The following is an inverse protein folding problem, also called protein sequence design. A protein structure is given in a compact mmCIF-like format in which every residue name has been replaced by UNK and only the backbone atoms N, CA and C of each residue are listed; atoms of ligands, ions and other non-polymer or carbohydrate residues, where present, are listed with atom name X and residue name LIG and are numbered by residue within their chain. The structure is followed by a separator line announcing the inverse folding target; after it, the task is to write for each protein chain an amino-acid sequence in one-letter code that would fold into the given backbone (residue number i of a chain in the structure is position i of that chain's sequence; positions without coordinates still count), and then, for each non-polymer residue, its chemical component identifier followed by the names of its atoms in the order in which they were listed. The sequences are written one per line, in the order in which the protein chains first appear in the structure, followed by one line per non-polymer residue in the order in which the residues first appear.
data_IF_134777989016
#
_entry.id   IF_134777989016
#
_cell.length_a   1.000
_cell.length_b   1.000
_cell.length_c   1.000
_cell.angle_alpha   90.00
_cell.angle_beta   90.00
_cell.angle_gamma   90.00
#
_symmetry.space_group_name_H-M   'P 1'
#
loop_
_entity.id
_entity.type
_entity.pdbx_description
1 polymer ?
#
# COMPACT_ATOMS: atom_id res chain seq x y z
N UNK A 1 16.69 35.14 7.20
CA UNK A 1 16.42 34.32 8.66
C UNK A 1 17.07 32.84 8.33
N UNK A 2 15.95 32.32 7.05
CA UNK A 2 16.19 31.04 6.77
C UNK A 2 17.94 30.24 6.71
N UNK A 3 17.98 31.43 5.19
CA UNK A 3 19.69 30.86 4.87
C UNK A 3 20.68 31.17 5.94
N UNK A 4 20.59 31.98 6.59
CA UNK A 4 21.53 31.95 7.73
C UNK A 4 21.42 31.11 9.16
N UNK A 5 20.54 30.04 9.42
CA UNK A 5 20.09 29.30 10.21
C UNK A 5 20.62 28.08 9.34
N UNK A 6 20.53 27.64 8.33
CA UNK A 6 21.05 26.81 7.47
C UNK A 6 22.12 26.99 7.20
N UNK A 7 23.38 27.66 7.55
CA UNK A 7 24.41 27.78 7.24
C UNK A 7 25.09 27.66 8.62
N UNK A 8 24.55 28.32 9.38
CA UNK A 8 24.82 27.89 11.16
C UNK A 8 24.57 26.47 11.86
N UNK A 9 23.66 25.95 11.19
CA UNK A 9 23.03 24.39 11.34
C UNK A 9 23.99 23.42 10.83
N UNK A 10 24.45 24.26 9.79
CA UNK A 10 25.98 22.92 9.32
C UNK A 10 27.07 22.76 9.67
N UNK A 11 27.32 24.26 10.13
CA UNK A 11 28.80 24.72 10.69
C UNK A 11 28.77 24.36 11.87
N UNK A 12 27.65 24.10 12.59
CA UNK A 12 27.86 23.70 14.40
C UNK A 12 27.44 22.29 14.04
N UNK A 13 27.81 21.31 12.81
CA UNK A 13 27.33 20.22 12.98
C UNK A 13 26.19 19.74 13.54
N UNK A 14 25.56 19.92 13.80
CA UNK A 14 24.30 19.61 14.19
C UNK A 14 23.26 18.44 13.46
N UNK A 15 23.68 18.35 12.32
CA UNK A 15 22.91 17.30 11.76
C UNK A 15 23.60 15.51 12.06
N UNK A 16 24.43 15.59 12.88
CA UNK A 16 24.89 14.38 13.46
C UNK A 16 24.33 13.52 14.41
N UNK A 17 23.72 13.91 15.17
CA UNK A 17 22.31 12.90 16.02
C UNK A 17 21.32 12.67 14.76
N UNK A 18 21.52 13.79 14.19
CA UNK A 18 20.01 13.27 12.90
C UNK A 18 20.39 11.97 12.20
N UNK A 19 21.75 11.88 11.65
CA UNK A 19 22.42 11.04 10.93
C UNK A 19 22.58 9.82 11.81
N UNK A 20 23.05 9.71 12.90
CA UNK A 20 22.85 8.69 13.72
C UNK A 20 21.65 8.14 14.76
N UNK A 21 20.63 8.78 14.65
CA UNK A 21 19.46 8.42 14.97
C UNK A 21 18.23 7.76 13.79
N UNK A 22 19.26 8.75 12.27
CA UNK A 22 18.14 7.74 11.04
C UNK A 22 18.96 5.90 10.47
N UNK A 23 20.26 6.29 11.01
CA UNK A 23 20.87 5.10 10.88
C UNK A 23 20.61 4.00 11.86
N UNK A 24 20.32 3.91 13.02
CA UNK A 24 19.71 3.46 14.13
C UNK A 24 18.33 2.93 13.56
N UNK A 25 17.74 3.72 13.10
CA UNK A 25 16.00 3.68 12.69
C UNK A 25 16.64 2.45 11.93
N UNK A 26 17.06 2.58 10.63
CA UNK A 26 17.14 1.87 9.54
C UNK A 26 17.01 0.79 9.42
N UNK A 27 18.36 0.22 10.73
CA UNK A 27 19.09 -1.14 11.01
C UNK A 27 18.10 -1.65 11.72
N UNK A 28 17.36 -0.44 12.73
CA UNK A 28 16.30 -1.62 13.60
C UNK A 28 15.04 -2.54 12.79
N UNK A 29 14.42 -1.25 11.45
CA UNK A 29 13.79 -1.60 10.61
C UNK A 29 13.86 -2.75 9.88
N UNK A 30 14.98 -3.09 9.45
CA UNK A 30 16.14 -4.40 8.70
C UNK A 30 16.12 -5.18 9.46
N UNK A 31 16.36 -5.36 10.65
CA UNK A 31 16.70 -6.15 11.59
C UNK A 31 14.87 -7.07 11.82
N UNK A 32 13.82 -5.87 12.06
CA UNK A 32 12.03 -6.60 12.32
C UNK A 32 11.72 -6.92 11.48
N UNK A 33 12.28 -6.26 9.99
CA UNK A 33 12.00 -6.97 8.88
C UNK A 33 12.22 -8.85 8.80
N UNK A 34 13.54 -8.53 9.04
CA UNK A 34 14.63 -10.19 9.17
C UNK A 34 13.94 -10.90 10.04
N UNK A 35 13.41 -10.70 10.82
CA UNK A 35 13.14 -11.72 12.08
C UNK A 35 11.20 -11.82 11.57
N UNK A 36 10.87 -11.09 10.74
CA UNK A 36 9.35 -11.26 10.35
C UNK A 36 9.26 -11.56 8.76
N UNK A 37 10.14 -11.97 8.03
CA UNK A 37 10.41 -11.73 6.72
C UNK A 37 9.87 -13.30 6.31
N UNK A 38 10.19 -14.43 7.17
CA UNK A 38 9.58 -15.89 6.78
C UNK A 38 7.58 -15.77 6.22
N UNK A 39 6.75 -15.16 7.68
CA UNK A 39 5.48 -14.38 7.29
C UNK A 39 5.07 -13.88 6.31
N UNK A 40 5.56 -12.49 6.32
CA UNK A 40 5.77 -11.54 5.13
C UNK A 40 5.70 -12.53 3.52
N UNK A 41 6.56 -13.29 3.61
CA UNK A 41 6.96 -13.88 2.09
C UNK A 41 6.16 -14.64 1.79
N UNK A 42 5.43 -15.69 2.87
CA UNK A 42 4.30 -16.61 2.81
C UNK A 42 3.22 -16.02 2.69
N UNK A 43 2.60 -14.52 3.13
CA UNK A 43 1.64 -13.80 2.69
C UNK A 43 1.49 -13.36 1.49
N UNK A 44 2.87 -12.80 1.09
CA UNK A 44 3.10 -11.94 -0.51
C UNK A 44 2.76 -13.01 -1.67
N UNK A 45 3.71 -14.76 -1.19
CA UNK A 45 3.25 -15.65 -1.97
C UNK A 45 1.12 -16.00 -1.94
N UNK A 46 0.94 -15.84 -0.74
CA UNK A 46 -0.40 -16.45 -1.13
C UNK A 46 -1.23 -15.61 -1.58
N UNK A 47 -0.89 -14.01 -1.32
CA UNK A 47 -1.76 -12.95 -2.16
C UNK A 47 -1.49 -12.95 -3.51
N UNK A 48 -0.25 -13.70 -4.27
CA UNK A 48 0.02 -13.80 -5.76
C UNK A 48 -1.20 -14.95 -6.65
N UNK A 49 -1.53 -15.96 -5.29
CA UNK A 49 -2.37 -17.12 -5.87
C UNK A 49 -3.88 -16.63 -5.18
N UNK A 50 -3.90 -15.51 -4.51
CA UNK A 50 -5.15 -15.28 -4.37
C UNK A 50 -6.01 -14.79 -5.43
N UNK A 51 -7.33 -15.09 -5.74
CA UNK A 51 -8.29 -14.36 -6.55
C UNK A 51 -8.39 -12.81 -6.61
N UNK A 52 -7.58 -12.18 -5.78
CA UNK A 52 -7.70 -10.36 -5.74
C UNK A 52 -6.11 -10.39 -5.92
N UNK A 53 -5.67 -10.86 -6.26
CA UNK A 53 -4.21 -10.27 -6.99
C UNK A 53 -4.29 -10.21 -8.55
N UNK A 54 -3.20 -10.42 -9.16
CA UNK A 54 -3.42 -10.47 -10.99
C UNK A 54 -3.45 -12.09 -11.00
N UNK A 55 -4.75 -11.99 -12.13
CA UNK A 55 -5.43 -13.23 -12.52
C UNK A 55 -4.56 -14.04 -13.48
N UNK A 56 -3.65 -14.77 -13.27
CA UNK A 56 -3.28 -15.56 -14.21
C UNK A 56 -3.45 -16.24 -15.41
N UNK A 57 -5.23 -15.99 -15.80
CA UNK A 57 -5.92 -16.00 -16.93
C UNK A 57 -5.73 -15.01 -17.45
N UNK A 58 -4.73 -14.64 -18.54
CA UNK A 58 -4.28 -13.73 -19.51
C UNK A 58 -4.87 -14.26 -20.74
N UNK A 59 -5.10 -15.54 -21.47
CA UNK A 59 -6.01 -15.95 -22.35
C UNK A 59 -7.01 -16.91 -22.05
N UNK A 60 -8.19 -16.27 -22.54
CA UNK A 60 -9.40 -17.29 -22.23
C UNK A 60 -8.80 -19.01 -23.01
N UNK A 61 -9.94 -19.75 -22.92
CA UNK A 61 -9.76 -21.40 -23.53
C UNK A 61 -9.77 -21.47 -25.23
N UNK A 62 -10.12 -20.13 -25.37
CA UNK A 62 -10.09 -20.06 -27.03
C UNK A 62 -8.48 -19.63 -28.23
N UNK A 63 -7.96 -18.92 -26.81
CA UNK A 63 -6.62 -18.65 -26.93
C UNK A 63 -6.50 -16.63 -27.30
N UNK A 64 -7.55 -16.31 -26.98
CA UNK A 64 -7.52 -14.79 -26.71
C UNK A 64 -6.77 -14.13 -25.81
N UNK A 65 -6.62 -12.93 -25.79
CA UNK A 65 -6.07 -12.21 -24.76
C UNK A 65 -7.24 -11.27 -24.10
N UNK A 66 -6.98 -12.01 -22.98
CA UNK A 66 -7.90 -11.24 -21.66
C UNK A 66 -7.53 -9.76 -21.41
N UNK A 67 -8.64 -9.17 -21.34
CA UNK A 67 -7.69 -7.84 -20.69
C UNK A 67 -7.86 -7.68 -19.46
N UNK A 68 -6.85 -8.42 -18.46
CA UNK A 68 -6.36 -8.78 -17.03
C UNK A 68 -7.34 -7.23 -16.22
N UNK A 69 -8.09 -7.45 -15.65
CA UNK A 69 -9.26 -7.11 -14.68
C UNK A 69 -8.61 -7.02 -13.49
N UNK A 70 -7.85 -6.39 -12.65
CA UNK A 70 -6.83 -6.55 -11.33
C UNK A 70 -8.09 -6.82 -10.71
N UNK A 71 -9.54 -7.18 -10.72
CA UNK A 71 -10.64 -7.29 -9.75
C UNK A 71 -11.77 -7.19 -10.48
N UNK A 72 -13.01 -7.47 -9.63
CA UNK A 72 -14.57 -7.53 -10.00
C UNK A 72 -14.70 -6.08 -10.86
N UNK A 73 -15.38 -5.88 -11.41
CA UNK A 73 -15.74 -5.11 -12.63
C UNK A 73 -16.37 -4.19 -11.50
N UNK A 74 -16.79 -2.43 -12.03
CA UNK A 74 -17.08 -1.59 -10.99
C UNK A 74 -18.42 -1.61 -10.73
N UNK A 75 -18.97 -1.73 -11.29
CA UNK A 75 -20.89 -2.49 -11.78
C UNK A 75 -20.65 -3.88 -10.59
N UNK A 76 -20.44 -4.45 -10.65
CA UNK A 76 -20.46 -5.63 -9.37
C UNK A 76 -19.50 -5.69 -8.09
N UNK A 77 -18.53 -4.45 -7.57
CA UNK A 77 -18.26 -4.13 -6.71
C UNK A 77 -19.44 -3.08 -5.94
N UNK A 78 -20.37 -2.56 -7.12
CA UNK A 78 -21.36 -1.16 -6.36
C UNK A 78 -22.72 -1.86 -6.54
N UNK A 79 -22.91 -2.81 -7.16
CA UNK A 79 -24.10 -3.42 -6.95
C UNK A 79 -24.97 -3.62 -5.41
N UNK A 80 -24.46 -3.54 -4.56
CA UNK A 80 -25.16 -3.41 -3.35
C UNK A 80 -24.56 -1.97 -2.27
N UNK A 81 -23.86 -0.83 -2.90
CA UNK A 81 -23.69 0.22 -2.42
C UNK A 81 -24.88 1.10 -2.69
N UNK A 82 -25.12 1.92 -1.66
CA UNK A 82 -26.66 2.72 -1.73
C UNK A 82 -25.87 4.06 -2.52
N UNK A 83 -26.84 4.45 -4.37
CA UNK A 83 -27.08 5.72 -4.52
C UNK A 83 -27.16 6.95 -3.48
N UNK A 84 -26.59 7.77 -3.86
CA UNK A 84 -26.55 9.28 -2.59
C UNK A 84 -27.91 9.28 -2.07
N UNK A 85 -29.13 9.25 -3.22
CA UNK A 85 -30.29 9.57 -3.13
C UNK A 85 -30.78 8.55 -2.08
N UNK A 86 -30.44 7.01 -2.32
CA UNK A 86 -30.89 5.67 -1.20
C UNK A 86 -30.35 5.86 -0.45
N UNK A 87 -29.20 6.56 0.57
CA UNK A 87 -28.73 6.81 1.67
C UNK A 87 -29.74 7.71 2.16
N UNK A 88 -30.34 8.40 1.64
CA UNK A 88 -31.79 9.37 2.56
C UNK A 88 -33.07 8.48 2.82
N UNK A 89 -32.89 7.03 1.83
CA UNK A 89 -34.07 6.65 2.49
C UNK A 89 -34.16 5.68 3.95
N UNK A 90 -32.11 5.21 4.24
CA UNK A 90 -31.79 4.77 5.15
C UNK A 90 -32.02 5.35 6.58
N UNK A 91 -31.84 6.79 6.14
CA UNK A 91 -31.85 7.23 7.48
C UNK A 91 -33.25 8.46 7.70
N UNK A 92 -34.13 7.57 6.88
CA UNK A 92 -35.84 7.85 7.72
C UNK A 92 -36.46 6.67 8.51
N UNK A 93 -35.29 5.88 8.50
CA UNK A 93 -35.88 4.62 9.02
C UNK A 93 -34.99 4.98 10.62
N UNK A 94 -34.23 5.68 10.86
CA UNK A 94 -34.27 5.80 12.04
C UNK A 94 -33.97 6.24 13.38
#
# INVERSE_FOLDING_TARGET
MALGFTIEFLQKRKYQSLIKSLLTMIFASLLALSFNATQLLATSEYAKESTRGNSPLKENALGEITSSSDGLSFDYITEYSYGFVETLNLSSHA
#
